data_IF_904028852400
#
_entry.id   IF_904028852400
#
_cell.length_a   1.000
_cell.length_b   1.000
_cell.length_c   1.000
_cell.angle_alpha   90.00
_cell.angle_beta   90.00
_cell.angle_gamma   90.00
#
_symmetry.space_group_name_H-M   'P 1'
#
loop_
_entity.id
_entity.type
_entity.pdbx_description
1 polymer ?
#
# COMPACT_ATOMS: atom_id res chain seq x y z
N UNK A 1 -0.80 -20.59 13.51
CA UNK A 1 -1.44 -21.85 14.93
C UNK A 1 -0.49 -21.05 15.92
N UNK A 2 -0.80 -20.34 17.06
CA UNK A 2 0.24 -20.19 17.97
C UNK A 2 0.55 -21.32 19.36
N UNK A 3 1.64 -21.15 19.89
CA UNK A 3 1.54 -22.18 20.74
C UNK A 3 0.65 -23.17 21.23
N UNK A 4 -0.14 -22.35 22.18
CA UNK A 4 -0.98 -22.93 22.79
C UNK A 4 -1.80 -23.59 21.61
N UNK A 5 -2.78 -23.36 20.79
CA UNK A 5 -3.23 -24.52 20.08
C UNK A 5 -2.94 -25.54 19.08
N UNK A 6 -1.36 -25.37 19.25
CA UNK A 6 -0.31 -26.27 18.85
C UNK A 6 -0.53 -27.20 20.10
N UNK A 7 -0.26 -26.68 21.20
CA UNK A 7 -0.51 -28.16 22.37
C UNK A 7 -1.65 -28.49 22.30
N UNK A 8 -2.52 -27.79 22.15
CA UNK A 8 -4.11 -28.63 22.47
C UNK A 8 -4.24 -29.67 21.34
N UNK A 9 -3.43 -28.96 20.34
CA UNK A 9 -3.98 -30.08 18.60
C UNK A 9 -3.19 -31.10 18.79
N UNK A 10 -1.83 -31.22 19.15
CA UNK A 10 -0.70 -32.21 19.65
C UNK A 10 -1.45 -33.10 20.43
N UNK A 11 -1.96 -32.53 21.96
CA UNK A 11 -2.83 -33.52 23.00
C UNK A 11 -4.00 -34.08 22.55
N UNK A 12 -4.69 -33.93 21.60
CA UNK A 12 -5.97 -33.86 20.86
C UNK A 12 -5.64 -35.50 20.33
N UNK A 13 -4.77 -34.89 18.96
CA UNK A 13 -4.38 -35.85 18.11
C UNK A 13 -3.30 -37.50 18.72
N UNK A 14 -3.06 -37.00 19.75
CA UNK A 14 -2.20 -38.31 20.69
C UNK A 14 -2.89 -38.98 21.95
N UNK A 15 -4.62 -38.61 21.88
CA UNK A 15 -5.54 -38.91 22.81
C UNK A 15 -5.43 -38.60 24.24
N UNK A 16 -4.70 -37.60 24.42
CA UNK A 16 -4.52 -37.16 26.11
C UNK A 16 -5.35 -36.04 26.38
N UNK A 17 -5.74 -36.28 27.83
CA UNK A 17 -6.38 -35.15 28.77
C UNK A 17 -5.51 -34.20 28.89
N UNK A 18 -5.88 -32.70 29.30
CA UNK A 18 -5.00 -32.25 29.95
C UNK A 18 -4.58 -32.59 31.36
N UNK A 19 -5.14 -33.50 31.93
CA UNK A 19 -4.62 -34.20 32.87
C UNK A 19 -3.29 -35.01 32.93
N UNK A 20 -2.72 -35.57 31.50
CA UNK A 20 -2.63 -36.57 31.55
C UNK A 20 -1.25 -35.65 30.72
N UNK A 21 -1.25 -34.24 29.98
CA UNK A 21 -0.41 -33.53 29.97
C UNK A 21 0.45 -33.32 31.41
N UNK A 22 -0.41 -32.69 31.99
CA UNK A 22 0.13 -31.99 33.45
C UNK A 22 1.01 -32.84 34.18
N UNK A 23 0.43 -33.97 33.96
CA UNK A 23 1.48 -34.83 34.96
C UNK A 23 2.53 -35.45 34.50
N UNK A 24 2.49 -35.40 32.84
CA UNK A 24 3.73 -35.45 32.31
C UNK A 24 4.82 -34.07 32.57
N UNK A 25 4.07 -32.65 32.64
CA UNK A 25 4.79 -31.75 32.79
C UNK A 25 5.30 -31.77 34.53
N UNK A 26 4.54 -32.28 35.21
CA UNK A 26 4.61 -31.73 36.79
C UNK A 26 3.93 -30.47 36.99
N UNK A 27 2.88 -30.42 36.84
CA UNK A 27 2.28 -29.19 36.67
C UNK A 27 0.69 -28.66 36.88
N UNK A 28 -0.16 -28.56 37.66
CA UNK A 28 -1.22 -28.37 37.70
C UNK A 28 -2.39 -28.50 36.41
N UNK A 29 -3.35 -29.72 36.53
CA UNK A 29 -3.79 -29.42 35.19
C UNK A 29 -4.75 -27.84 34.57
N UNK A 30 -5.23 -26.57 35.58
CA UNK A 30 -5.24 -25.42 35.02
C UNK A 30 -4.12 -24.52 34.70
N UNK A 31 -2.77 -25.19 34.69
CA UNK A 31 -1.86 -24.84 34.36
C UNK A 31 -1.31 -24.89 32.88
N UNK A 32 -1.67 -25.89 32.17
CA UNK A 32 -1.58 -26.97 31.15
C UNK A 32 -3.22 -26.20 29.97
N UNK A 33 -4.57 -25.78 30.71
CA UNK A 33 -5.84 -24.82 30.35
C UNK A 33 -5.02 -23.55 30.17
N UNK A 34 -4.06 -22.91 31.01
CA UNK A 34 -3.36 -21.52 30.44
C UNK A 34 -2.73 -21.80 29.53
N UNK A 35 -1.48 -22.52 29.05
CA UNK A 35 -0.76 -23.03 28.14
C UNK A 35 -1.82 -22.81 26.79
N UNK A 36 -2.75 -23.94 26.70
CA UNK A 36 -3.65 -23.89 25.51
C UNK A 36 -4.42 -22.48 25.06
N UNK A 37 -4.96 -21.63 26.21
CA UNK A 37 -5.53 -20.11 25.91
C UNK A 37 -4.29 -19.29 25.48
N UNK A 38 -2.91 -19.87 25.59
CA UNK A 38 -1.82 -18.74 25.46
C UNK A 38 -2.15 -17.31 26.74
N UNK A 39 -2.36 -17.88 27.78
CA UNK A 39 -2.58 -17.10 28.80
C UNK A 39 -1.32 -17.36 30.07
N UNK A 40 -0.74 -17.98 29.62
CA UNK A 40 0.78 -18.31 30.38
C UNK A 40 1.65 -19.12 29.12
N UNK A 41 2.75 -18.99 29.20
CA UNK A 41 3.45 -19.36 28.25
C UNK A 41 4.23 -20.59 29.17
N UNK A 42 4.52 -21.73 28.44
CA UNK A 42 5.38 -22.79 29.19
C UNK A 42 6.44 -22.68 29.19
N UNK A 43 7.41 -22.92 30.25
CA UNK A 43 8.98 -22.60 30.32
C UNK A 43 9.59 -23.78 29.60
N UNK A 44 11.37 -23.25 29.06
CA UNK A 44 11.89 -24.10 28.21
C UNK A 44 11.62 -25.69 28.60
N UNK A 45 11.79 -26.27 30.10
CA UNK A 45 11.57 -27.59 30.28
C UNK A 45 10.46 -28.56 30.45
N UNK A 46 9.18 -27.77 29.46
CA UNK A 46 7.99 -27.77 29.89
C UNK A 46 7.87 -27.70 28.14
N UNK A 47 8.31 -27.21 27.50
CA UNK A 47 8.56 -27.35 26.01
C UNK A 47 8.77 -28.52 25.50
N UNK A 48 10.66 -28.38 26.06
CA UNK A 48 11.17 -29.56 25.64
C UNK A 48 10.61 -31.29 26.32
N UNK A 49 9.62 -31.26 26.79
CA UNK A 49 9.08 -32.25 27.83
C UNK A 49 8.02 -32.67 26.64
N UNK A 50 7.19 -31.41 25.88
CA UNK A 50 6.29 -31.86 25.25
C UNK A 50 6.69 -32.27 23.80
N UNK A 51 7.63 -31.61 23.56
CA UNK A 51 8.04 -32.17 22.10
C UNK A 51 8.54 -33.75 22.21
N UNK A 52 9.07 -34.25 23.03
CA UNK A 52 9.57 -35.26 23.49
C UNK A 52 7.83 -36.02 23.26
N UNK A 53 7.19 -35.50 23.84
CA UNK A 53 5.89 -36.64 23.92
C UNK A 53 5.11 -36.69 23.34
N UNK A 54 5.07 -35.49 22.17
CA UNK A 54 4.28 -35.35 21.19
C UNK A 54 5.40 -35.99 19.73
N UNK A 55 6.17 -36.62 19.99
CA UNK A 55 7.41 -37.05 19.04
C UNK A 55 7.35 -35.77 18.01
N UNK A 56 8.17 -35.09 18.15
CA UNK A 56 7.81 -33.94 17.67
C UNK A 56 9.09 -32.54 17.89
N UNK A 57 9.70 -32.21 17.00
CA UNK A 57 10.90 -30.77 17.16
C UNK A 57 10.21 -29.80 18.35
N UNK A 58 11.72 -29.13 18.91
CA UNK A 58 11.04 -28.00 19.52
C UNK A 58 10.85 -27.32 18.63
N UNK A 59 11.85 -26.66 17.28
CA UNK A 59 11.66 -25.74 16.01
C UNK A 59 10.02 -25.71 15.78
N UNK A 60 9.51 -27.20 15.75
CA UNK A 60 7.83 -27.62 15.15
C UNK A 60 7.12 -27.16 16.04
N UNK A 61 7.35 -27.48 17.38
CA UNK A 61 6.20 -27.31 18.31
C UNK A 61 6.48 -25.39 18.63
N UNK A 62 7.37 -24.60 18.78
CA UNK A 62 7.89 -23.53 18.94
C UNK A 62 7.62 -22.71 17.39
N UNK A 63 8.11 -22.87 16.38
CA UNK A 63 7.66 -22.65 14.94
C UNK A 63 5.84 -22.02 14.80
N UNK A 64 5.79 -21.15 15.20
CA UNK A 64 4.62 -20.60 14.86
C UNK A 64 4.00 -21.06 13.13
N UNK A 65 2.94 -21.19 12.99
CA UNK A 65 3.26 -22.21 11.78
C UNK A 65 2.01 -20.86 11.21
N UNK A 66 2.85 -19.67 10.93
CA UNK A 66 1.94 -18.68 10.44
C UNK A 66 1.62 -19.26 9.00
N UNK A 67 0.47 -19.36 8.63
CA UNK A 67 -0.41 -19.50 7.69
C UNK A 67 0.43 -18.14 6.70
N UNK A 68 1.86 -18.26 6.65
CA UNK A 68 2.59 -17.34 5.47
C UNK A 68 1.73 -17.16 4.46
N UNK A 69 1.24 -16.26 4.09
CA UNK A 69 1.06 -15.62 2.88
C UNK A 69 1.91 -16.10 1.71
N UNK A 70 2.37 -17.01 0.49
CA UNK A 70 3.23 -16.30 -0.12
C UNK A 70 2.96 -15.53 -1.07
N UNK A 71 3.09 -14.07 -0.66
CA UNK A 71 2.87 -13.26 -1.76
C UNK A 71 3.67 -12.98 -2.59
N UNK A 72 4.78 -14.00 -3.31
CA UNK A 72 4.95 -14.06 -4.36
C UNK A 72 4.10 -14.82 -5.47
N UNK A 73 3.13 -15.69 -4.97
CA UNK A 73 1.91 -16.30 -5.47
C UNK A 73 1.00 -15.51 -6.18
N UNK A 74 0.84 -14.57 -5.34
CA UNK A 74 -0.71 -13.85 -5.38
C UNK A 74 -0.33 -12.72 -6.68
N UNK A 75 -1.54 -12.51 -7.30
CA UNK A 75 -1.76 -11.89 -8.19
C UNK A 75 -2.53 -10.90 -7.71
N UNK A 76 -2.09 -9.13 -7.01
CA UNK A 76 -2.76 -8.64 -6.22
C UNK A 76 -3.53 -7.60 -7.09
N UNK A 77 -3.30 -7.49 -8.72
CA UNK A 77 -4.22 -7.12 -9.25
C UNK A 77 -5.89 -7.35 -9.46
N UNK A 78 -5.61 -9.38 -9.48
CA UNK A 78 -6.76 -9.69 -9.90
C UNK A 78 -7.46 -9.79 -7.71
N UNK A 79 -6.73 -10.25 -7.09
CA UNK A 79 -7.13 -9.78 -5.57
C UNK A 79 -7.99 -8.48 -5.27
N UNK A 80 -7.73 -7.79 -5.49
CA UNK A 80 -7.85 -6.11 -5.83
C UNK A 80 -9.15 -5.87 -6.74
N UNK A 81 -9.16 -6.69 -7.36
CA UNK A 81 -10.83 -6.55 -8.53
C UNK A 81 -11.90 -7.01 -7.85
N UNK A 82 -11.29 -8.69 -7.17
CA UNK A 82 -12.64 -9.06 -6.64
C UNK A 82 -13.38 -8.70 -5.57
N UNK A 83 -12.10 -8.23 -4.78
CA UNK A 83 -12.57 -7.71 -3.68
C UNK A 83 -13.39 -6.12 -3.84
N UNK A 84 -12.97 -5.11 -5.17
CA UNK A 84 -13.31 -4.31 -5.47
C UNK A 84 -14.80 -4.31 -5.83
N UNK A 85 -15.42 -6.07 -6.56
CA UNK A 85 -16.80 -6.08 -6.73
C UNK A 85 -17.74 -6.68 -5.89
N UNK A 86 -16.83 -7.31 -5.05
CA UNK A 86 -17.64 -7.59 -3.90
C UNK A 86 -18.22 -6.61 -2.67
N UNK A 87 -17.97 -5.29 -2.53
CA UNK A 87 -17.61 -4.24 -1.88
C UNK A 87 -18.07 -4.37 -0.45
N UNK A 88 -16.97 -5.24 0.11
CA UNK A 88 -16.84 -5.39 1.25
C UNK A 88 -16.00 -4.71 2.14
N UNK A 89 -16.51 -4.22 3.36
CA UNK A 89 -15.40 -3.57 4.07
C UNK A 89 -14.65 -4.34 5.05
N UNK A 90 -13.38 -3.96 5.20
CA UNK A 90 -12.39 -4.56 5.94
C UNK A 90 -11.37 -5.30 5.62
N UNK A 91 -11.48 -5.15 4.00
CA UNK A 91 -10.42 -6.15 2.81
C UNK A 91 -9.12 -5.59 2.19
N UNK A 92 -8.38 -5.96 1.52
CA UNK A 92 -7.27 -5.43 1.64
C UNK A 92 -7.90 -4.07 0.20
N UNK A 93 -8.50 -4.86 -0.62
CA UNK A 93 -8.99 -3.34 -1.43
C UNK A 93 -9.63 -2.06 -0.38
N UNK A 94 -10.49 -2.39 0.28
CA UNK A 94 -10.60 -1.40 1.24
C UNK A 94 -9.87 -0.87 2.00
N UNK A 95 -9.10 -1.18 2.56
CA UNK A 95 -7.82 -0.40 3.10
C UNK A 95 -7.10 -0.13 1.98
N UNK A 96 -6.61 -0.49 0.95
CA UNK A 96 -5.64 0.05 -0.10
C UNK A 96 -6.45 1.41 -0.09
N UNK A 97 -8.03 1.53 -0.66
CA UNK A 97 -8.68 2.78 -1.06
C UNK A 97 -8.21 4.12 -0.12
N UNK A 98 -8.38 3.47 1.45
CA UNK A 98 -8.49 4.45 2.80
C UNK A 98 -6.70 5.04 3.04
N UNK A 99 -6.21 3.66 2.80
CA UNK A 99 -4.52 4.15 2.97
C UNK A 99 -3.92 5.52 2.39
N UNK A 100 -4.21 4.83 0.91
CA UNK A 100 -3.49 5.78 -0.71
C UNK A 100 -3.93 6.97 -0.46
N UNK A 101 -5.55 7.03 -0.43
CA UNK A 101 -6.09 8.63 -0.78
C UNK A 101 -5.37 8.93 0.64
N UNK A 102 -5.67 8.61 1.70
CA UNK A 102 -4.79 9.22 2.48
C UNK A 102 -3.80 9.99 2.89
N UNK A 103 -2.88 8.72 2.79
CA UNK A 103 -1.14 9.07 2.38
C UNK A 103 -0.90 10.33 1.48
N UNK A 104 -1.57 10.03 -0.01
CA UNK A 104 -1.51 10.83 -1.01
C UNK A 104 -1.46 12.42 -0.71
N UNK A 105 -2.85 12.42 -0.46
CA UNK A 105 -3.16 13.82 -0.13
C UNK A 105 -2.77 14.38 0.62
N UNK A 106 -2.53 13.83 2.14
CA UNK A 106 -1.59 14.07 3.42
C UNK A 106 -0.15 14.65 2.70
N UNK A 107 0.39 14.11 1.87
CA UNK A 107 1.57 14.62 1.21
C UNK A 107 1.90 15.87 0.49
N UNK A 108 0.35 16.15 -0.32
CA UNK A 108 0.07 17.17 -0.66
C UNK A 108 -0.45 18.42 -0.01
N UNK A 109 -0.85 18.06 1.11
CA UNK A 109 -0.71 19.15 2.15
C UNK A 109 -1.93 19.15 2.60
N UNK A 110 -3.12 17.90 2.38
CA UNK A 110 -4.80 17.49 2.83
C UNK A 110 -4.61 18.03 4.51
N UNK A 111 -5.64 18.56 4.82
CA UNK A 111 -6.04 18.42 6.42
C UNK A 111 -6.56 17.26 6.91
N UNK A 112 -7.44 16.78 5.96
CA UNK A 112 -8.37 15.21 6.17
C UNK A 112 -7.66 14.11 7.14
N UNK A 113 -8.41 14.11 8.31
CA UNK A 113 -7.07 12.50 9.25
C UNK A 113 -7.73 11.55 8.18
N UNK A 114 -6.91 10.61 8.79
CA UNK A 114 -7.20 9.01 8.45
C UNK A 114 -8.71 8.99 8.35
N UNK A 115 -9.36 8.94 9.39
CA UNK A 115 -10.69 8.53 10.08
C UNK A 115 -11.53 9.10 8.89
N UNK A 116 -11.50 10.72 9.15
CA UNK A 116 -12.49 11.42 8.29
C UNK A 116 -12.20 11.01 6.71
N UNK A 117 -10.91 10.30 5.66
CA UNK A 117 -10.70 9.76 4.92
C UNK A 117 -11.55 8.50 4.51
N UNK A 118 -11.89 7.57 6.01
CA UNK A 118 -12.53 6.62 5.93
C UNK A 118 -13.92 6.80 6.00
N UNK A 119 -14.63 8.11 6.52
CA UNK A 119 -15.64 8.47 6.82
C UNK A 119 -15.93 8.54 5.20
N UNK A 120 -15.46 9.25 4.85
CA UNK A 120 -15.95 9.67 3.18
C UNK A 120 -15.90 8.41 2.46
N UNK A 121 -15.05 7.51 2.34
CA UNK A 121 -14.63 6.30 1.51
C UNK A 121 -16.40 5.23 1.81
N UNK A 122 -16.34 5.12 3.20
CA UNK A 122 -17.63 4.10 3.30
C UNK A 122 -18.71 4.59 3.84
N UNK A 123 -19.10 6.11 3.62
CA UNK A 123 -20.61 6.52 3.65
C UNK A 123 -20.64 7.85 3.42
N UNK A 124 -20.05 8.18 2.44
CA UNK A 124 -19.99 9.48 1.42
C UNK A 124 -20.41 10.94 2.75
N UNK A 125 -19.57 10.61 3.59
CA UNK A 125 -20.13 11.72 4.77
C UNK A 125 -18.24 12.02 5.05
N UNK A 126 -18.54 12.83 6.48
CA UNK A 126 -17.51 14.01 6.96
C UNK A 126 -18.10 14.19 8.48
N UNK A 127 -17.33 13.95 9.26
CA UNK A 127 -17.39 13.97 10.75
C UNK A 127 -15.94 15.31 11.15
N UNK A 128 -16.55 16.52 11.47
CA UNK A 128 -15.66 17.02 12.43
C UNK A 128 -15.84 17.42 13.59
N UNK A 129 -15.36 16.61 14.64
CA UNK A 129 -14.94 17.01 16.03
C UNK A 129 -14.52 18.00 16.73
N UNK A 130 -14.10 19.15 16.08
CA UNK A 130 -13.43 20.28 16.43
C UNK A 130 -13.57 21.27 15.37
N UNK A 131 -13.27 22.57 15.77
CA UNK A 131 -13.30 23.74 14.61
C UNK A 131 -12.32 23.86 13.71
N UNK A 132 -11.91 22.49 13.23
CA UNK A 132 -10.82 22.63 12.20
C UNK A 132 -11.23 22.76 10.39
N UNK A 133 -10.84 24.06 9.99
CA UNK A 133 -11.19 23.92 8.91
C UNK A 133 -10.77 23.43 7.59
N UNK A 134 -11.04 22.42 7.00
CA UNK A 134 -10.84 21.89 5.94
C UNK A 134 -11.40 22.65 4.68
N UNK A 135 -10.08 22.25 3.70
CA UNK A 135 -10.76 23.20 2.19
C UNK A 135 -11.65 22.14 1.31
N UNK A 136 -12.71 22.61 0.87
CA UNK A 136 -13.59 22.02 0.00
C UNK A 136 -12.76 20.85 -0.77
N UNK A 137 -11.69 21.48 -1.70
CA UNK A 137 -11.12 21.19 -2.52
C UNK A 137 -9.90 19.46 -1.81
N UNK A 138 -9.93 19.47 -0.55
CA UNK A 138 -9.39 18.50 0.17
C UNK A 138 -10.42 17.20 0.25
N UNK A 139 -11.52 17.68 0.83
CA UNK A 139 -12.71 16.55 0.55
C UNK A 139 -12.78 16.20 -1.21
N UNK A 140 -12.70 16.94 -2.14
CA UNK A 140 -13.10 16.65 -3.71
C UNK A 140 -12.06 15.86 -4.09
N UNK A 141 -10.90 16.38 -3.87
CA UNK A 141 -9.62 15.82 -4.35
C UNK A 141 -9.69 13.81 -3.16
N UNK A 142 -10.02 14.36 -2.27
CA UNK A 142 -9.45 12.46 -1.59
C UNK A 142 -11.18 11.88 -2.62
N UNK A 143 -12.71 12.48 -2.53
CA UNK A 143 -13.60 11.75 -3.21
C UNK A 143 -12.71 11.12 -4.13
N UNK A 144 -12.14 12.29 -5.21
CA UNK A 144 -11.63 11.75 -6.55
C UNK A 144 -10.85 10.78 -6.62
N UNK A 145 -10.02 10.86 -5.74
CA UNK A 145 -9.01 9.82 -5.66
C UNK A 145 -9.41 8.51 -5.44
N UNK A 146 -10.28 8.53 -4.71
CA UNK A 146 -10.96 6.60 -4.84
C UNK A 146 -11.95 6.28 -5.84
N UNK A 147 -11.93 7.41 -6.81
CA UNK A 147 -12.94 6.92 -8.26
C UNK A 147 -11.68 6.94 -9.10
N UNK A 148 -10.28 7.56 -8.79
CA UNK A 148 -9.11 7.40 -9.49
C UNK A 148 -8.40 6.03 -9.08
N UNK A 149 -8.50 5.34 -8.32
CA UNK A 149 -7.46 4.01 -7.89
C UNK A 149 -8.57 2.78 -8.82
N UNK A 150 -10.01 3.11 -8.38
CA UNK A 150 -11.08 2.63 -9.47
C UNK A 150 -10.77 2.35 -10.97
N UNK A 151 -10.68 3.67 -11.12
CA UNK A 151 -10.76 3.38 -12.37
C UNK A 151 -9.33 2.67 -13.37
N UNK A 152 -8.36 3.48 -12.68
CA UNK A 152 -6.79 2.45 -12.33
C UNK A 152 -7.23 0.90 -12.45
N UNK A 153 -7.84 0.16 -11.05
CA UNK A 153 -7.63 -1.06 -11.31
C UNK A 153 -8.47 -1.52 -12.76
N UNK A 154 -8.91 -0.88 -12.81
CA UNK A 154 -10.12 -1.40 -14.62
C UNK A 154 -9.23 -1.52 -15.66
N UNK A 155 -8.20 -0.14 -15.85
CA UNK A 155 -7.09 -0.33 -16.88
C UNK A 155 -6.04 -0.65 -16.26
N UNK A 156 -5.17 -1.46 -15.63
CA UNK A 156 -4.09 -1.78 -14.75
C UNK A 156 -3.39 -2.52 -15.88
N UNK A 157 -3.72 -2.99 -16.69
CA UNK A 157 -2.99 -3.90 -17.88
C UNK A 157 -2.74 -2.88 -19.08
N UNK A 158 -3.46 -2.04 -19.05
CA UNK A 158 -3.12 -1.52 -20.23
C UNK A 158 -1.95 -0.67 -20.67
N UNK A 159 -1.00 -0.31 -22.04
CA UNK A 159 0.09 0.47 -21.86
C UNK A 159 0.02 1.59 -21.46
N UNK A 160 1.24 2.37 -20.80
CA UNK A 160 1.02 3.86 -20.35
C UNK A 160 1.40 4.47 -21.20
N UNK A 161 0.44 5.20 -21.57
CA UNK A 161 -0.08 6.31 -22.36
C UNK A 161 -0.34 7.48 -22.12
N UNK A 162 0.33 9.45 -23.06
CA UNK A 162 -0.30 9.92 -22.51
C UNK A 162 -1.82 10.34 -22.03
N UNK A 163 -2.88 9.84 -22.97
CA UNK A 163 -3.80 10.02 -22.11
C UNK A 163 -4.38 9.54 -21.14
N UNK A 164 -3.80 8.30 -20.77
CA UNK A 164 -3.89 7.70 -19.29
C UNK A 164 -3.72 8.65 -18.09
N UNK A 165 -2.79 9.28 -18.69
CA UNK A 165 -2.15 9.93 -17.29
C UNK A 165 -2.65 11.44 -17.00
N UNK A 166 -2.81 11.76 -18.71
CA UNK A 166 -3.77 13.00 -18.80
C UNK A 166 -5.51 12.81 -17.97
N UNK A 167 -5.43 11.73 -18.37
CA UNK A 167 -7.52 11.13 -17.41
C UNK A 167 -6.97 11.10 -15.90
N UNK A 168 -6.00 10.17 -15.48
CA UNK A 168 -5.60 10.15 -14.07
C UNK A 168 -5.79 11.77 -13.55
N UNK A 169 -5.07 12.63 -14.15
CA UNK A 169 -5.16 14.28 -13.79
C UNK A 169 -6.40 14.44 -13.63
N UNK A 170 -7.35 14.33 -14.50
CA UNK A 170 -8.98 14.91 -14.74
C UNK A 170 -9.71 14.28 -13.63
N UNK A 171 -9.50 13.17 -13.46
CA UNK A 171 -10.28 12.40 -12.84
C UNK A 171 -10.28 13.11 -11.28
N UNK A 172 -8.90 13.22 -10.83
CA UNK A 172 -8.46 13.55 -9.63
C UNK A 172 -9.00 15.48 -9.34
N UNK A 173 -8.60 16.25 -10.34
CA UNK A 173 -9.46 17.34 -10.07
C UNK A 173 -10.43 17.81 -10.44
N UNK A 174 -11.39 16.88 -10.54
CA UNK A 174 -12.76 17.05 -11.42
C UNK A 174 -13.90 17.76 -10.01
N UNK A 175 -14.09 19.32 -10.57
CA UNK A 175 -14.86 19.68 -9.18
C UNK A 175 -14.61 20.70 -8.77
N UNK A 176 -12.92 20.61 -8.49
CA UNK A 176 -12.23 21.39 -8.07
C UNK A 176 -12.30 22.83 -8.08
N UNK A 177 -12.08 23.75 -7.04
CA UNK A 177 -11.58 25.42 -7.29
C UNK A 177 -10.96 25.66 -8.57
N UNK A 178 -9.65 24.74 -8.53
CA UNK A 178 -8.85 24.82 -9.53
C UNK A 178 -9.22 24.49 -11.23
N UNK A 179 -10.01 23.66 -11.25
CA UNK A 179 -10.80 23.42 -12.17
C UNK A 179 -12.12 24.08 -12.98
N UNK A 180 -11.89 25.47 -12.22
CA UNK A 180 -13.06 26.78 -12.27
C UNK A 180 -12.42 27.78 -13.36
N UNK A 181 -10.96 27.41 -12.87
CA UNK A 181 -9.95 28.43 -13.76
C UNK A 181 -9.43 28.38 -15.23
N UNK A 182 -9.90 29.49 -15.82
CA UNK A 182 -9.09 28.89 -17.48
C UNK A 182 -7.64 28.74 -17.85
N UNK A 183 -7.12 29.05 -16.79
CA UNK A 183 -5.49 28.42 -17.25
C UNK A 183 -5.02 27.21 -16.73
N UNK A 184 -6.38 26.71 -15.51
CA UNK A 184 -5.37 25.45 -14.88
C UNK A 184 -5.26 24.27 -15.52
N UNK A 185 -6.76 24.05 -17.02
CA UNK A 185 -6.09 23.08 -17.52
C UNK A 185 -6.82 21.91 -17.11
N UNK A 186 -7.47 21.20 -16.64
CA UNK A 186 -7.75 20.13 -16.18
C UNK A 186 -7.95 18.79 -17.05
N UNK A 187 -6.82 17.79 -16.82
CA UNK A 187 -6.83 16.45 -17.42
C UNK A 187 -5.45 16.94 -18.76
N UNK A 188 -5.33 18.28 -18.75
CA UNK A 188 -4.18 19.03 -19.98
C UNK A 188 -2.84 19.17 -19.43
N UNK A 189 -1.93 19.03 -20.41
CA UNK A 189 -0.21 20.16 -19.62
C UNK A 189 -0.30 21.28 -18.88
N UNK A 190 0.18 21.90 -18.53
CA UNK A 190 0.32 23.28 -18.01
C UNK A 190 0.42 24.69 -18.51
N UNK A 191 -0.09 25.35 -18.47
CA UNK A 191 0.34 26.71 -19.77
C UNK A 191 0.96 27.69 -18.84
N UNK A 192 1.13 27.63 -17.57
CA UNK A 192 1.96 28.31 -16.69
C UNK A 192 3.35 27.94 -15.84
N UNK A 193 4.76 28.44 -16.16
CA UNK A 193 5.81 27.49 -15.54
C UNK A 193 5.36 27.37 -14.17
N UNK A 194 5.62 25.92 -13.76
CA UNK A 194 5.20 26.23 -11.89
C UNK A 194 7.04 25.30 -11.49
N UNK A 195 6.86 25.25 -10.68
CA UNK A 195 8.37 24.69 -9.74
C UNK A 195 7.56 23.74 -8.58
N UNK A 196 8.77 22.89 -8.59
CA UNK A 196 8.44 21.41 -7.54
C UNK A 196 9.52 21.51 -6.56
N UNK A 197 9.17 21.79 -5.43
CA UNK A 197 9.75 22.59 -4.40
C UNK A 197 10.35 24.09 -4.77
N UNK A 198 12.07 23.91 -4.56
CA UNK A 198 12.67 24.67 -4.83
C UNK A 198 13.45 24.72 -6.35
N UNK A 199 12.71 24.10 -7.15
CA UNK A 199 13.54 23.69 -8.47
C UNK A 199 12.77 23.80 -9.83
N UNK A 200 13.31 24.74 -10.73
CA UNK A 200 12.96 24.89 -12.00
C UNK A 200 12.30 23.18 -13.04
N UNK A 201 11.36 23.20 -13.49
CA UNK A 201 10.62 22.40 -13.66
C UNK A 201 10.57 22.29 -15.37
N UNK A 202 9.97 21.38 -16.16
CA UNK A 202 10.35 21.53 -17.67
C UNK A 202 9.39 23.05 -17.90
N UNK A 203 9.41 23.59 -19.11
CA UNK A 203 8.56 24.62 -19.27
C UNK A 203 7.84 24.16 -19.99
N UNK A 204 6.42 25.05 -19.63
CA UNK A 204 5.05 24.82 -20.53
C UNK A 204 5.26 24.11 -22.30
N UNK A 205 6.10 24.61 -23.02
CA UNK A 205 6.35 24.40 -24.44
C UNK A 205 6.77 23.36 -24.55
N UNK A 206 7.63 23.03 -23.82
CA UNK A 206 8.57 21.69 -23.87
C UNK A 206 7.92 20.41 -22.93
N UNK A 207 7.10 20.90 -22.30
CA UNK A 207 6.35 19.63 -21.85
C UNK A 207 5.76 18.37 -22.03
N UNK A 208 4.94 18.83 -23.67
CA UNK A 208 4.48 17.51 -24.27
C UNK A 208 5.26 17.20 -25.34
N UNK A 209 6.59 17.60 -25.49
CA UNK A 209 8.23 16.98 -25.80
C UNK A 209 8.70 15.99 -24.97
N UNK A 210 8.57 16.26 -23.66
CA UNK A 210 9.51 15.81 -22.51
C UNK A 210 8.47 14.74 -21.98
N UNK A 211 7.23 14.69 -22.21
CA UNK A 211 5.91 13.68 -21.78
C UNK A 211 5.98 12.70 -22.83
N UNK A 212 5.78 12.95 -24.21
CA UNK A 212 6.14 12.29 -25.38
C UNK A 212 7.38 11.21 -24.77
N UNK A 213 8.59 12.01 -25.10
CA UNK A 213 10.22 11.01 -24.68
C UNK A 213 10.01 10.36 -23.57
N UNK A 214 9.32 10.54 -22.36
CA UNK A 214 9.45 9.90 -20.93
C UNK A 214 8.73 8.67 -21.67
N UNK A 215 7.40 8.62 -21.88
CA UNK A 215 6.40 7.35 -22.39
C UNK A 215 7.53 6.44 -23.60
N UNK A 216 7.53 7.24 -24.54
CA UNK A 216 8.80 6.24 -25.47
C UNK A 216 9.62 5.11 -24.88
N UNK A 217 10.37 6.52 -24.18
CA UNK A 217 11.50 5.40 -22.73
C UNK A 217 11.14 4.25 -22.43
N UNK A 218 9.78 4.76 -21.56
CA UNK A 218 9.38 3.69 -20.82
C UNK A 218 8.79 2.35 -21.53
N UNK A 219 7.74 2.36 -22.27
CA UNK A 219 7.20 1.61 -23.45
C UNK A 219 8.50 0.89 -24.30
N UNK A 220 9.72 1.76 -24.47
CA UNK A 220 10.49 0.73 -24.83
C UNK A 220 11.74 -0.17 -24.40
N UNK A 221 11.09 -0.40 -23.27
CA UNK A 221 12.24 -1.14 -22.10
C UNK A 221 11.62 -2.72 -22.50
N UNK A 222 12.64 -3.42 -22.92
CA UNK A 222 12.28 -5.00 -22.79
C UNK A 222 11.97 -5.52 -21.75
N UNK A 223 12.82 -5.10 -20.52
CA UNK A 223 11.56 -5.54 -18.96
C UNK A 223 11.65 -4.50 -17.97
N UNK A 224 10.26 -4.34 -17.22
CA UNK A 224 10.30 -3.48 -16.44
C UNK A 224 10.12 -4.22 -14.83
N UNK A 225 11.08 -3.36 -14.26
CA UNK A 225 11.24 -3.56 -12.65
C UNK A 225 10.85 -2.41 -11.85
N UNK A 226 10.98 -2.89 -10.69
CA UNK A 226 10.55 -1.89 -9.80
C UNK A 226 11.32 -0.07 -10.02
N UNK A 227 12.44 -0.11 -10.50
CA UNK A 227 13.49 0.57 -10.57
C UNK A 227 13.36 1.67 -11.46
N UNK A 228 12.84 0.82 -13.10
CA UNK A 228 12.15 1.40 -13.70
C UNK A 228 11.23 2.11 -13.60
N UNK A 229 10.03 2.04 -12.77
CA UNK A 229 9.15 2.57 -12.19
C UNK A 229 9.20 3.31 -11.27
N UNK A 230 10.36 3.56 -10.42
CA UNK A 230 10.93 4.97 -9.89
C UNK A 230 11.98 6.00 -10.77
N UNK A 231 12.46 5.01 -11.78
CA UNK A 231 12.75 6.25 -12.74
C UNK A 231 11.73 6.76 -13.36
N UNK A 232 10.68 5.91 -13.83
CA UNK A 232 9.66 6.81 -14.50
C UNK A 232 9.48 8.08 -13.75
N UNK A 233 8.60 7.79 -12.51
CA UNK A 233 8.31 8.76 -11.37
C UNK A 233 9.22 9.82 -11.75
N UNK A 234 10.59 9.48 -11.04
CA UNK A 234 11.47 10.50 -10.71
C UNK A 234 11.42 11.62 -12.22
N UNK A 235 11.69 11.10 -12.91
CA UNK A 235 11.51 11.55 -14.67
C UNK A 235 9.79 12.46 -14.33
N UNK A 236 9.27 11.78 -14.29
CA UNK A 236 7.77 12.34 -14.49
C UNK A 236 7.91 13.61 -13.73
N UNK A 237 7.96 13.92 -12.57
CA UNK A 237 8.32 14.55 -11.26
C UNK A 237 9.57 16.11 -11.97
N UNK A 238 10.06 15.45 -12.23
CA UNK A 238 11.07 16.66 -12.45
C UNK A 238 10.59 17.49 -14.14
N UNK A 239 9.55 16.71 -14.62
CA UNK A 239 9.07 17.54 -15.66
C UNK A 239 7.69 18.53 -15.19
N UNK A 240 6.75 17.70 -14.51
CA UNK A 240 6.08 18.29 -13.43
C UNK A 240 4.72 18.80 -14.58
N UNK A 241 4.38 18.12 -15.30
CA UNK A 241 3.37 18.01 -16.52
C UNK A 241 2.37 19.38 -16.03
N UNK A 242 1.59 18.54 -15.38
CA UNK A 242 0.35 19.70 -14.48
C UNK A 242 0.63 21.28 -13.67
N UNK A 243 -0.66 22.03 -14.00
CA UNK A 243 -0.16 23.08 -12.84
C UNK A 243 -0.15 22.57 -11.28
N UNK A 244 -0.90 21.48 -10.89
CA UNK A 244 -1.22 20.90 -9.93
C UNK A 244 -1.15 19.34 -9.58
N UNK A 245 -1.24 18.87 -9.27
CA UNK A 245 -1.77 17.25 -9.00
C UNK A 245 -0.62 16.48 -9.25
N UNK A 246 0.59 16.80 -9.82
CA UNK A 246 1.76 15.82 -10.43
C UNK A 246 2.16 15.13 -9.22
N UNK A 247 2.16 15.09 -8.17
CA UNK A 247 2.77 13.87 -7.29
C UNK A 247 2.02 12.74 -6.85
N UNK A 248 0.37 13.03 -6.91
CA UNK A 248 -0.64 12.53 -6.52
C UNK A 248 -0.90 11.31 -7.96
N UNK A 249 -0.29 11.93 -9.30
CA UNK A 249 -0.61 11.41 -10.79
C UNK A 249 0.83 10.05 -10.21
N UNK A 250 1.45 10.76 -10.26
CA UNK A 250 2.93 10.52 -10.42
C UNK A 250 2.77 9.04 -9.39
N UNK A 251 2.40 9.13 -8.29
CA UNK A 251 2.56 8.04 -7.68
C UNK A 251 1.36 6.57 -7.90
N UNK A 252 0.30 7.28 -8.69
CA UNK A 252 -0.83 6.72 -9.34
C UNK A 252 -0.38 5.66 -10.09
N UNK A 253 0.56 6.42 -11.05
CA UNK A 253 0.88 5.45 -12.32
C UNK A 253 2.58 4.66 -11.92
N UNK A 254 3.07 5.12 -10.42
CA UNK A 254 3.36 3.68 -9.95
C UNK A 254 2.70 2.56 -9.53
N UNK A 255 1.83 3.20 -8.89
CA UNK A 255 0.91 1.72 -8.25
C UNK A 255 0.41 0.76 -9.66
N UNK A 256 -0.39 1.57 -10.73
CA UNK A 256 -0.93 1.00 -11.79
C UNK A 256 0.47 -0.10 -12.40
N UNK A 257 1.50 0.61 -12.93
CA UNK A 257 2.70 0.14 -13.45
C UNK A 257 3.09 -1.38 -12.30
N UNK A 258 3.26 -1.12 -11.13
CA UNK A 258 3.61 -2.39 -10.17
C UNK A 258 2.87 -3.23 -10.22
N UNK A 259 1.27 -3.24 -10.74
CA UNK A 259 0.25 -4.03 -10.74
C UNK A 259 0.55 -5.02 -12.10
N UNK A 260 0.72 -3.71 -13.16
CA UNK A 260 0.48 -4.30 -14.40
C UNK A 260 1.72 -5.64 -14.73
N UNK A 261 3.28 -5.08 -14.30
CA UNK A 261 3.80 -5.92 -14.14
C UNK A 261 4.42 -7.32 -13.09
N UNK A 262 3.42 -7.61 -12.94
CA UNK A 262 3.16 -7.96 -11.40
C UNK A 262 4.21 -8.26 -10.95
N UNK A 263 4.00 -6.41 -9.90
CA UNK A 263 5.23 -6.22 -9.49
C UNK A 263 4.40 -5.69 -7.72
N UNK A 264 4.36 -6.24 -6.85
CA UNK A 264 3.74 -5.78 -6.05
C UNK A 264 3.76 -4.38 -5.27
N UNK A 265 3.17 -3.58 -5.59
CA UNK A 265 2.76 -2.32 -5.24
C UNK A 265 3.47 -1.63 -3.79
N UNK A 266 3.33 -0.42 -3.94
CA UNK A 266 3.63 0.60 -2.64
C UNK A 266 2.76 1.71 -2.46
N UNK A 267 2.54 2.20 -1.25
CA UNK A 267 1.77 3.46 -0.74
C UNK A 267 3.08 3.73 0.21
N UNK A 268 3.58 5.17 -0.60
CA UNK A 268 4.42 6.23 0.22
C UNK A 268 3.92 6.83 1.52
N UNK A 269 4.41 6.69 2.49
CA UNK A 269 2.81 7.17 3.90
C UNK A 269 3.93 8.44 3.88
N UNK A 270 2.58 9.57 4.19
CA UNK A 270 2.82 11.04 4.57
C UNK A 270 4.10 11.20 5.64
N UNK A 271 4.69 9.78 6.56
CA UNK A 271 5.22 10.21 7.71
C UNK A 271 6.86 9.76 7.19
N UNK A 272 6.79 8.85 6.01
CA UNK A 272 8.25 9.21 5.02
C UNK A 272 8.23 10.35 4.20
N UNK A 273 7.43 10.64 3.72
CA UNK A 273 7.54 11.87 3.17
C UNK A 273 8.79 13.10 2.75
N UNK A 274 9.23 13.27 4.01
CA UNK A 274 10.52 13.87 4.36
C UNK A 274 11.63 13.25 3.24
N UNK A 275 11.72 12.05 3.84
CA UNK A 275 12.59 10.96 2.97
C UNK A 275 12.32 10.78 1.71
N UNK A 276 11.11 10.68 1.50
CA UNK A 276 10.37 10.72 -0.15
C UNK A 276 10.88 11.91 -1.07
N UNK A 277 10.95 13.46 -0.50
CA UNK A 277 11.18 14.23 -1.11
C UNK A 277 12.76 14.61 -1.02
N UNK A 278 13.48 14.05 -0.31
CA UNK A 278 14.71 14.25 -0.44
C UNK A 278 15.24 12.97 -1.35
N UNK A 279 14.47 12.31 -1.62
CA UNK A 279 15.24 10.95 -2.54
C UNK A 279 15.05 11.53 -3.99
N UNK A 280 13.93 12.08 -4.12
CA UNK A 280 13.70 13.20 -5.45
C UNK A 280 14.45 13.85 -5.68
N UNK A 281 14.93 14.75 -4.66
CA UNK A 281 15.87 15.89 -5.10
C UNK A 281 17.14 15.35 -5.33
N UNK A 282 17.90 14.43 -5.09
CA UNK A 282 18.89 13.70 -5.05
C UNK A 282 18.91 13.07 -6.19
N UNK A 283 18.01 12.33 -6.58
CA UNK A 283 17.60 11.70 -7.49
C UNK A 283 17.53 12.46 -8.63
N UNK A 284 17.12 13.59 -8.82
CA UNK A 284 17.03 14.49 -10.13
C UNK A 284 18.30 15.23 -10.16
N UNK A 285 18.57 15.66 -9.58
CA UNK A 285 20.28 16.00 -9.24
C UNK A 285 21.44 15.40 -9.74
N UNK A 286 21.32 14.11 -10.12
CA UNK A 286 21.95 12.95 -10.62
C UNK A 286 23.18 12.70 -9.48
N UNK A 287 22.53 12.85 -8.11
CA UNK A 287 23.46 12.49 -7.22
C UNK A 287 23.53 11.08 -6.57
N UNK A 288 22.94 10.71 -5.56
CA UNK A 288 22.75 9.39 -4.90
C UNK A 288 20.90 9.00 -5.24
N UNK A 289 20.90 7.87 -5.85
CA UNK A 289 19.67 7.40 -6.81
C UNK A 289 19.10 6.45 -5.20
N UNK A 290 19.51 5.56 -4.62
CA UNK A 290 19.58 4.85 -3.04
C UNK A 290 18.08 5.43 -2.42
N UNK A 291 18.15 6.55 -1.99
CA UNK A 291 17.76 6.80 -1.32
C UNK A 291 15.98 6.60 -2.01
N UNK A 292 15.61 7.55 -2.92
CA UNK A 292 14.45 7.27 -3.39
C UNK A 292 14.05 5.63 -3.79
N UNK A 293 15.00 4.75 -4.22
CA UNK A 293 14.70 3.51 -4.28
C UNK A 293 14.50 3.19 -3.10
N UNK A 294 15.63 3.46 -2.01
CA UNK A 294 15.12 2.58 -0.38
C UNK A 294 14.12 3.20 0.05
N UNK A 295 13.43 4.20 -0.21
CA UNK A 295 12.30 4.88 0.55
C UNK A 295 10.97 4.11 -0.17
N UNK A 296 10.88 3.94 -1.35
CA UNK A 296 9.83 3.31 -2.39
C UNK A 296 10.35 1.58 -1.98
N UNK A 297 11.70 1.15 -1.71
CA UNK A 297 11.30 -0.54 -1.18
C UNK A 297 10.68 -0.56 0.24
N UNK A 298 10.88 0.30 1.10
CA UNK A 298 10.33 -0.12 2.45
C UNK A 298 9.08 0.38 2.29
N UNK A 299 8.62 1.31 1.52
CA UNK A 299 6.68 0.92 1.27
C UNK A 299 6.64 0.22 0.40
N UNK A 300 6.95 -0.74 -0.05
CA UNK A 300 6.75 -2.11 -0.46
C UNK A 300 6.52 -3.10 0.42
N UNK A 301 8.03 -3.25 1.39
CA UNK A 301 7.36 -3.94 2.46
C UNK A 301 6.80 -3.86 3.29
N UNK A 302 6.15 -2.38 3.83
CA UNK A 302 4.87 -2.36 4.37
C UNK A 302 3.51 -2.79 3.63
N UNK A 303 3.15 -2.28 2.40
CA UNK A 303 2.54 -2.99 1.92
C UNK A 303 1.80 -4.77 1.76
N UNK A 304 3.29 -5.03 1.52
CA UNK A 304 3.78 -7.08 1.80
C UNK A 304 2.87 -7.20 3.12
N UNK A 305 3.36 -6.22 4.30
CA UNK A 305 2.86 -6.82 5.21
C UNK A 305 0.89 -6.87 5.48
N UNK A 306 0.88 -6.22 4.79
CA UNK A 306 -0.79 -5.32 4.63
C UNK A 306 -1.41 -6.47 4.03
N UNK A 307 -0.90 -7.21 3.21
CA UNK A 307 -1.29 -8.30 2.09
C UNK A 307 -1.38 -9.15 2.92
N UNK A 308 -0.08 -10.06 3.44
CA UNK A 308 0.14 -11.06 4.61
C UNK A 308 -1.28 -10.66 5.63
N UNK A 309 -1.18 -9.73 5.99
CA UNK A 309 -2.35 -9.35 7.01
C UNK A 309 -3.58 -9.94 6.50
N UNK A 310 -4.29 -9.01 5.57
CA UNK A 310 -5.99 -9.38 5.09
C UNK A 310 -5.96 -10.91 4.24
N UNK A 311 -4.86 -10.88 3.53
CA UNK A 311 -5.21 -12.35 2.64
C UNK A 311 -4.60 -13.72 3.79
N UNK A 312 -4.29 -13.67 4.57
CA UNK A 312 -4.49 -14.68 5.84
C UNK A 312 -5.57 -15.52 5.49
N UNK A 313 -5.31 -16.55 5.30
CA UNK A 313 -5.91 -17.98 4.90
C UNK A 313 -6.84 -17.31 3.58
N UNK A 314 -6.50 -16.38 3.05
CA UNK A 314 -7.29 -16.31 1.39
C UNK A 314 -6.78 -17.70 0.57
N UNK A 315 -7.97 -18.51 -0.23
CA UNK A 315 -7.14 -19.43 -0.99
C UNK A 315 -7.77 -20.45 -0.38
N UNK A 316 -8.08 -20.91 0.43
CA UNK A 316 -8.07 -22.07 1.19
C UNK A 316 -9.40 -22.79 1.58
N UNK A 317 -10.31 -22.77 0.27
CA UNK A 317 -11.50 -23.31 -0.61
C UNK A 317 -11.23 -23.99 -1.32
#
# INVERSE_FOLDING_TARGET
MKLGDKIKKYREENRMTQRDIAEILEVEPGTVSKYESGMLEPNIKSIKRLSETFGITIDELLKENDDKVDVSKINVLEVLREQKEMQLKGNLYHNTQIIFSYNTNHIEGSKLTEDQTRYIFETNTILFEDETVVSVDDILETANHFKLVDYMLDIAEEDLTEEIIKKFHRILKEGTMDSRKDWFNVGEYKKLPNEAGMMKTTSPKETPKAMQKLIEWYNSLSKITIKEIIEFHARFEKIHPFQDGNGRVGRMVMFKECLKNNIIPFIILDKDKLFYYRGLKEYQGNREKGYLIDTCLNAQDQYIKMIEYYLKGYGKG
#
